data_IF_095530707819
#
_entry.id   IF_095530707819
#
_cell.length_a   1.000
_cell.length_b   1.000
_cell.length_c   1.000
_cell.angle_alpha   90.00
_cell.angle_beta   90.00
_cell.angle_gamma   90.00
#
_symmetry.space_group_name_H-M   'P 1'
#
loop_
_entity.id
_entity.type
_entity.pdbx_description
1 polymer ?
#
# COMPACT_ATOMS: atom_id res chain seq x y z
N UNK A 1 1.33 6.91 20.59
CA UNK A 1 0.82 7.38 20.09
C UNK A 1 0.34 6.04 19.39
N UNK A 2 -1.26 5.75 18.78
CA UNK A 2 -1.17 4.49 18.09
C UNK A 2 -2.15 4.18 17.36
N UNK A 3 -1.51 5.15 15.66
CA UNK A 3 -2.18 5.31 14.80
C UNK A 3 -2.38 3.99 13.82
N UNK A 4 -3.54 3.76 13.63
CA UNK A 4 -3.98 2.51 12.81
C UNK A 4 -4.76 3.01 11.85
N UNK A 5 -4.40 2.85 10.30
CA UNK A 5 -4.99 2.85 8.98
C UNK A 5 -4.76 1.77 8.27
N UNK A 6 -6.62 1.75 7.62
CA UNK A 6 -7.05 0.71 7.03
C UNK A 6 -7.02 0.93 5.73
N UNK A 7 -6.46 -0.17 4.41
CA UNK A 7 -6.87 0.05 2.93
C UNK A 7 -7.61 -1.40 2.34
N UNK A 8 -7.83 -0.76 1.90
CA UNK A 8 -8.34 -1.81 0.30
C UNK A 8 -6.92 -2.05 -0.66
N UNK A 9 -6.56 -3.75 -0.60
CA UNK A 9 -5.91 -3.98 -1.29
C UNK A 9 -5.80 -4.54 -3.07
N UNK A 10 -7.29 -4.71 -3.03
CA UNK A 10 -7.48 -4.54 -4.76
C UNK A 10 -8.82 -3.62 -4.81
N UNK A 11 -9.10 -3.69 -6.30
CA UNK A 11 -10.07 -2.87 -7.13
C UNK A 11 -11.28 -4.18 -7.04
N UNK A 12 -10.89 -5.31 -7.31
CA UNK A 12 -11.49 -6.23 -7.55
C UNK A 12 -12.37 -7.09 -6.50
N UNK A 13 -11.32 -7.36 -5.31
CA UNK A 13 -11.59 -7.57 -4.00
C UNK A 13 -11.60 -6.52 -2.80
N UNK A 14 -12.23 -5.60 -3.28
CA UNK A 14 -12.24 -4.24 -2.38
C UNK A 14 -12.79 -4.92 -0.27
N UNK A 15 -13.25 -6.19 -0.63
CA UNK A 15 -13.57 -6.66 0.89
C UNK A 15 -11.91 -7.39 1.72
N UNK A 16 -11.01 -7.04 0.87
CA UNK A 16 -9.58 -7.63 1.41
C UNK A 16 -8.77 -6.22 1.62
N UNK A 17 -8.69 -6.56 2.93
CA UNK A 17 -8.48 -4.90 3.52
C UNK A 17 -6.45 -5.25 4.58
N UNK A 18 -5.57 -4.33 4.07
CA UNK A 18 -4.93 -4.35 4.81
C UNK A 18 -4.67 -3.50 5.83
N UNK A 19 -3.55 -3.33 7.08
CA UNK A 19 -3.59 -1.90 7.72
C UNK A 19 -2.02 -2.10 8.22
N UNK A 20 -1.44 -0.13 8.28
CA UNK A 20 -0.73 -0.09 9.11
C UNK A 20 -1.02 0.79 10.74
N UNK A 21 -0.43 -0.05 11.45
CA UNK A 21 -0.17 0.66 12.86
C UNK A 21 0.77 0.51 13.09
N UNK A 22 1.07 2.04 13.59
CA UNK A 22 1.67 2.77 13.88
C UNK A 22 2.10 3.04 15.59
N UNK A 23 3.09 2.25 16.22
CA UNK A 23 3.54 2.64 17.42
C UNK A 23 4.23 3.21 18.07
N UNK A 24 4.63 3.57 19.60
CA UNK A 24 5.88 4.59 19.58
C UNK A 24 7.17 3.62 19.63
N UNK A 25 7.15 2.65 19.41
CA UNK A 25 8.54 1.63 19.16
C UNK A 25 8.63 0.90 17.72
N UNK A 26 7.05 0.33 17.10
CA UNK A 26 6.99 -0.42 16.41
C UNK A 26 5.81 -0.05 15.36
N UNK A 27 6.36 -0.34 14.22
CA UNK A 27 5.16 -0.09 12.52
C UNK A 27 4.53 -1.99 12.20
N UNK A 28 3.56 -1.99 12.77
CA UNK A 28 2.77 -3.66 12.31
C UNK A 28 2.12 -2.98 11.08
N UNK A 29 2.72 -3.60 10.41
CA UNK A 29 1.78 -4.71 8.95
C UNK A 29 1.10 -5.30 8.81
N UNK A 30 -0.01 -5.34 8.57
CA UNK A 30 -1.00 -6.83 8.01
C UNK A 30 -1.23 -6.27 6.90
N UNK A 31 -1.17 -7.21 5.97
CA UNK A 31 -1.27 -7.52 4.22
C UNK A 31 -2.22 -8.52 3.89
N UNK A 32 -2.71 -8.74 2.61
CA UNK A 32 -2.69 -10.06 1.94
C UNK A 32 -2.21 -10.08 1.05
N UNK A 33 -1.59 -11.27 0.81
CA UNK A 33 -0.49 -11.52 -0.39
C UNK A 33 -1.80 -12.00 -1.35
N UNK A 34 -1.39 -11.73 -2.67
CA UNK A 34 -2.18 -11.66 -3.86
C UNK A 34 -1.31 -12.50 -4.80
N UNK A 35 -1.93 -13.81 -5.12
CA UNK A 35 -1.28 -14.48 -6.19
C UNK A 35 -1.56 -13.14 -7.96
N UNK A 36 -0.78 -13.33 -8.33
CA UNK A 36 -1.38 -12.61 -9.73
C UNK A 36 -1.26 -11.12 -9.08
N UNK A 37 -2.08 -10.85 -8.28
CA UNK A 37 -2.40 -9.47 -8.05
C UNK A 37 -3.80 -8.95 -7.52
N UNK A 38 -4.51 -10.46 -8.32
CA UNK A 38 -5.58 -10.38 -8.14
C UNK A 38 -6.45 -11.29 -7.04
N UNK A 39 -5.55 -12.60 -6.71
CA UNK A 39 -6.55 -13.50 -5.41
C UNK A 39 -5.99 -13.65 -4.19
N UNK A 40 -6.57 -13.15 -3.43
CA UNK A 40 -6.14 -13.01 -2.07
C UNK A 40 -5.66 -14.51 -1.58
N UNK A 41 -4.26 -15.08 -1.43
CA UNK A 41 -3.49 -15.93 -1.05
C UNK A 41 -2.90 -16.69 0.29
N UNK A 42 -3.60 -15.40 0.93
CA UNK A 42 -2.74 -15.55 2.49
C UNK A 42 -3.07 -14.28 2.76
N UNK A 43 -2.43 -14.10 4.58
CA UNK A 43 -1.66 -12.92 5.32
C UNK A 43 -0.29 -12.74 5.65
N UNK A 44 0.20 -11.86 5.31
CA UNK A 44 1.22 -11.43 6.01
C UNK A 44 1.10 -10.19 6.83
N UNK A 45 1.70 -10.53 7.55
CA UNK A 45 1.74 -9.81 9.00
C UNK A 45 3.28 -9.49 9.58
N UNK A 46 3.46 -7.80 9.77
CA UNK A 46 5.06 -8.22 9.88
C UNK A 46 5.32 -7.12 10.90
N UNK A 47 6.11 -7.09 11.86
CA UNK A 47 6.47 -6.08 13.10
C UNK A 47 7.74 -5.51 12.64
N UNK A 48 7.88 -4.28 12.85
CA UNK A 48 9.19 -3.52 12.21
C UNK A 48 9.71 -2.61 13.54
N UNK A 49 10.76 -2.91 13.89
CA UNK A 49 11.21 -1.66 15.07
C UNK A 49 11.56 -0.47 14.26
N UNK A 50 11.03 0.44 14.77
CA UNK A 50 11.47 2.18 14.06
C UNK A 50 12.91 2.19 14.28
N UNK A 51 13.33 2.16 14.74
CA UNK A 51 14.89 1.61 14.82
C UNK A 51 15.88 1.19 13.66
N UNK A 52 14.81 0.60 13.33
CA UNK A 52 15.51 -0.29 12.12
C UNK A 52 14.48 0.56 10.67
N UNK A 53 13.96 1.02 10.52
CA UNK A 53 13.50 1.95 9.38
C UNK A 53 14.71 3.32 9.42
N UNK A 54 15.16 3.32 8.61
CA UNK A 54 15.81 4.11 7.57
C UNK A 54 15.02 5.57 7.07
N UNK A 55 13.92 5.32 6.11
CA UNK A 55 12.99 6.17 5.56
C UNK A 55 11.59 5.77 4.71
N UNK A 56 10.59 6.21 4.56
CA UNK A 56 9.56 5.83 3.96
C UNK A 56 8.83 6.49 2.60
N UNK A 57 9.37 5.40 1.28
CA UNK A 57 8.76 6.29 0.19
C UNK A 57 7.78 6.14 -0.42
N UNK A 58 6.40 6.62 -0.83
CA UNK A 58 5.75 6.47 -1.99
C UNK A 58 6.03 6.44 -3.48
N UNK A 59 5.78 5.50 -4.32
CA UNK A 59 5.57 5.39 -5.65
C UNK A 59 4.31 5.26 -6.03
N UNK A 60 4.27 5.72 -7.18
CA UNK A 60 3.15 4.90 -7.57
C UNK A 60 4.08 3.77 -9.16
N UNK A 61 3.11 2.68 -9.16
CA UNK A 61 3.52 1.41 -10.02
C UNK A 61 2.28 1.21 -10.68
N UNK A 62 2.86 0.76 -12.19
CA UNK A 62 1.93 0.41 -13.39
C UNK A 62 2.10 -0.91 -13.04
N UNK A 63 1.35 -2.00 -13.41
CA UNK A 63 1.10 -3.20 -14.24
C UNK A 63 0.31 -3.31 -15.40
N UNK A 64 1.64 -3.13 -16.64
CA UNK A 64 1.14 -2.95 -17.83
C UNK A 64 0.13 -4.19 -18.09
N UNK A 65 0.69 -5.52 -17.97
CA UNK A 65 -0.50 -6.45 -17.78
C UNK A 65 -1.99 -6.68 -17.96
N UNK A 66 -2.47 -6.42 -16.67
CA UNK A 66 -3.63 -5.98 -16.59
C UNK A 66 -4.46 -4.59 -17.21
N UNK A 67 -3.34 -4.13 -17.75
CA UNK A 67 -4.07 -2.55 -18.26
C UNK A 67 -4.35 -2.50 -19.38
N UNK A 68 -3.38 -4.33 -20.26
CA UNK A 68 -4.02 -4.34 -21.94
C UNK A 68 -4.59 -5.00 -21.30
N UNK A 69 -5.05 -5.70 -20.86
CA UNK A 69 -6.12 -6.88 -21.03
C UNK A 69 -7.23 -5.99 -20.65
N UNK A 70 -7.23 -5.43 -19.29
CA UNK A 70 -8.81 -4.37 -19.40
C UNK A 70 -8.80 -3.67 -21.24
N UNK A 71 -7.92 -2.81 -21.06
CA UNK A 71 -8.17 -2.44 -22.78
C UNK A 71 -8.80 -3.40 -23.36
N UNK A 72 -8.38 -4.57 -24.23
CA UNK A 72 -8.93 -5.50 -24.63
C UNK A 72 -10.14 -6.02 -25.14
N UNK A 73 -10.41 -6.06 -23.68
CA UNK A 73 -11.85 -6.39 -22.98
C UNK A 73 -13.02 -5.21 -23.30
N UNK A 74 -11.96 -3.70 -22.99
CA UNK A 74 -13.22 -2.55 -23.24
C UNK A 74 -13.52 -2.79 -25.04
N UNK A 75 -12.67 -3.21 -25.83
CA UNK A 75 -12.73 -2.89 -27.13
C UNK A 75 -13.53 -4.02 -27.74
N UNK A 76 -13.59 -5.07 -27.59
CA UNK A 76 -14.37 -6.33 -27.41
C UNK A 76 -15.81 -5.71 -26.92
N UNK A 77 -16.05 -5.51 -25.80
CA UNK A 77 -17.44 -4.77 -25.26
C UNK A 77 -18.04 -3.82 -26.72
N UNK A 78 -17.23 -3.00 -26.84
CA UNK A 78 -17.38 -1.72 -27.44
C UNK A 78 -17.79 -2.31 -29.05
N UNK A 79 -17.67 -3.15 -29.52
CA UNK A 79 -17.77 -4.05 -30.92
C UNK A 79 -19.31 -4.69 -30.83
N UNK A 80 -19.61 -5.28 -29.20
CA UNK A 80 -21.04 -5.69 -29.28
C UNK A 80 -22.27 -5.12 -29.01
N UNK A 81 -21.86 -3.50 -28.90
CA UNK A 81 -23.19 -2.39 -28.76
C UNK A 81 -23.97 -2.50 -29.61
N UNK A 82 -23.67 -3.07 -30.72
CA UNK A 82 -24.83 -3.36 -31.81
C UNK A 82 -25.92 -4.85 -31.61
N UNK A 83 -25.37 -5.36 -30.82
CA UNK A 83 -25.71 -6.94 -30.54
C UNK A 83 -26.46 -6.81 -28.86
N UNK A 84 -26.13 -6.56 -28.48
CA UNK A 84 -26.57 -6.82 -26.82
C UNK A 84 -25.85 -5.49 -25.33
N UNK A 85 -26.66 -4.52 -25.88
CA UNK A 85 -26.57 -3.16 -24.86
C UNK A 85 -25.61 -3.74 -23.73
N UNK A 86 -27.01 -4.37 -23.07
CA UNK A 86 -26.32 -4.61 -21.34
C UNK A 86 -25.43 -5.95 -21.39
N UNK A 87 -25.22 -6.80 -22.30
CA UNK A 87 -24.05 -7.71 -22.31
C UNK A 87 -22.47 -6.75 -22.54
N UNK A 88 -22.71 -5.88 -23.77
CA UNK A 88 -21.79 -5.01 -23.91
C UNK A 88 -21.62 -3.96 -22.79
N UNK A 89 -22.25 -3.52 -22.12
CA UNK A 89 -22.14 -2.61 -20.54
C UNK A 89 -21.09 -3.64 -19.69
N UNK A 90 -22.05 -4.36 -19.04
CA UNK A 90 -21.41 -5.67 -17.89
C UNK A 90 -19.85 -5.59 -18.73
N UNK A 91 -19.63 -5.71 -19.79
CA UNK A 91 -18.01 -6.52 -20.62
C UNK A 91 -16.85 -4.95 -20.16
N UNK A 92 -17.70 -4.23 -20.64
CA UNK A 92 -16.86 -2.80 -20.47
C UNK A 92 -17.14 -2.69 -19.09
N UNK A 93 -17.49 -2.24 -18.13
CA UNK A 93 -17.34 -2.22 -16.89
C UNK A 93 -16.13 -3.54 -16.13
N UNK A 94 -16.12 -4.69 -16.42
CA UNK A 94 -15.05 -5.65 -15.84
C UNK A 94 -14.07 -4.70 -16.67
N UNK A 95 -13.92 -4.68 -18.09
CA UNK A 95 -12.57 -4.41 -18.78
C UNK A 95 -11.72 -3.04 -18.20
N UNK A 96 -12.58 -2.07 -17.62
CA UNK A 96 -12.73 -0.88 -16.91
C UNK A 96 -11.96 -1.35 -15.59
N UNK A 97 -12.58 -2.18 -14.50
CA UNK A 97 -11.96 -2.98 -13.32
C UNK A 97 -10.60 -3.52 -13.38
N UNK A 98 -10.34 -4.21 -14.29
CA UNK A 98 -9.50 -4.84 -15.02
C UNK A 98 -8.10 -3.68 -15.18
N UNK A 99 -8.66 -2.79 -16.12
CA UNK A 99 -7.67 -2.29 -16.46
C UNK A 99 -7.15 -1.06 -15.04
N UNK A 100 -8.26 -0.64 -14.34
CA UNK A 100 -7.95 0.02 -13.00
C UNK A 100 -7.16 -0.89 -11.85
N UNK A 101 -6.85 -2.14 -12.01
CA UNK A 101 -6.17 -2.67 -11.04
C UNK A 101 -4.69 -3.18 -11.38
N UNK A 102 -3.99 -2.33 -12.86
CA UNK A 102 -2.81 -2.39 -12.83
C UNK A 102 -2.00 -1.08 -12.43
N UNK A 103 -3.29 0.23 -11.80
CA UNK A 103 -2.69 1.31 -11.72
C UNK A 103 -2.65 1.27 -9.74
N UNK A 104 -1.89 0.96 -9.37
CA UNK A 104 -0.79 1.02 -7.99
C UNK A 104 -0.25 2.20 -7.43
N UNK A 105 -0.46 2.30 -6.39
CA UNK A 105 0.38 3.17 -5.14
C UNK A 105 0.87 2.21 -4.48
N UNK A 106 2.28 2.23 -4.18
CA UNK A 106 3.19 1.62 -3.63
C UNK A 106 3.95 2.12 -2.20
N UNK A 107 3.77 2.16 -1.60
CA UNK A 107 4.51 2.28 0.20
C UNK A 107 5.58 1.87 0.22
N UNK A 108 6.91 2.23 0.11
CA UNK A 108 8.19 1.65 -0.03
C UNK A 108 8.67 1.86 1.94
N UNK A 109 9.12 0.86 2.42
CA UNK A 109 9.21 1.20 3.78
C UNK A 109 10.88 0.33 3.99
N UNK A 110 11.94 1.52 4.15
CA UNK A 110 13.05 1.12 3.98
C UNK A 110 13.59 0.70 5.06
N UNK A 111 14.37 -0.11 5.24
CA UNK A 111 14.91 -1.09 6.58
C UNK A 111 16.12 -1.73 5.90
N UNK A 112 16.82 -1.56 7.23
CA UNK A 112 18.35 -2.01 7.09
C UNK A 112 18.31 -3.43 6.63
N UNK A 113 18.85 -4.07 5.33
CA UNK A 113 18.42 -5.25 4.77
C UNK A 113 17.74 -6.01 3.78
N UNK A 114 16.74 -5.03 4.08
CA UNK A 114 15.46 -5.54 2.76
C UNK A 114 14.24 -4.64 3.54
N UNK A 115 14.03 -4.16 1.92
CA UNK A 115 12.73 -3.13 1.71
C UNK A 115 11.32 -3.52 1.38
N UNK A 116 10.54 -3.41 2.84
CA UNK A 116 9.43 -4.08 2.98
C UNK A 116 8.40 -2.50 1.86
N UNK A 117 7.24 -3.51 0.93
CA UNK A 117 6.71 -2.65 -0.03
C UNK A 117 5.13 -3.16 0.27
N UNK A 118 4.07 -2.05 0.42
CA UNK A 118 2.70 -2.29 0.54
C UNK A 118 2.28 -1.42 -0.72
N UNK A 119 1.32 -2.34 -1.52
CA UNK A 119 0.87 -2.10 -2.70
C UNK A 119 -0.55 -1.88 -3.01
N UNK A 120 -1.08 -0.64 -3.15
CA UNK A 120 -2.38 -0.23 -3.30
C UNK A 120 -3.11 -0.01 -4.25
N UNK A 121 -4.49 -0.10 -4.45
CA UNK A 121 -5.47 0.55 -5.39
C UNK A 121 -5.55 2.15 -5.63
N UNK A 122 -4.52 2.56 -6.63
CA UNK A 122 -4.53 4.21 -6.60
C UNK A 122 -5.71 5.48 -5.87
N UNK A 123 -6.96 5.03 -5.64
CA UNK A 123 -8.09 5.59 -4.71
C UNK A 123 -7.39 5.82 -3.15
N UNK A 124 -6.85 4.38 -3.13
CA UNK A 124 -6.11 3.89 -2.01
C UNK A 124 -5.10 4.55 -1.64
N UNK A 125 -4.54 5.82 -2.11
CA UNK A 125 -3.40 6.70 -2.00
C UNK A 125 -3.21 7.41 -1.04
N UNK A 126 -4.25 8.36 -0.77
CA UNK A 126 -4.32 9.15 0.32
C UNK A 126 -4.17 7.95 1.98
N UNK A 127 -4.99 7.18 1.85
CA UNK A 127 -4.08 6.04 3.07
C UNK A 127 -2.98 6.39 2.99
N UNK A 128 -2.49 5.11 2.56
CA UNK A 128 -1.16 5.02 2.70
C UNK A 128 -0.53 6.17 2.72
N UNK A 129 -0.54 7.46 2.21
CA UNK A 129 -0.03 9.11 2.42
C UNK A 129 0.13 9.41 4.21
N UNK A 130 -1.12 9.06 5.07
CA UNK A 130 -1.40 9.03 6.16
C UNK A 130 -0.75 8.07 6.69
N UNK A 131 -0.35 6.63 6.47
CA UNK A 131 0.00 5.95 6.97
C UNK A 131 1.56 6.34 6.52
N UNK A 132 2.39 6.69 6.08
CA UNK A 132 3.44 7.47 5.80
C UNK A 132 3.44 8.25 6.62
N UNK A 133 3.07 9.39 6.48
CA UNK A 133 3.04 10.56 7.71
C UNK A 133 2.74 10.09 9.34
N UNK A 134 2.42 9.35 9.51
CA UNK A 134 2.28 8.41 10.67
C UNK A 134 3.95 7.94 10.87
N UNK A 135 4.62 6.96 9.84
CA UNK A 135 5.44 6.38 10.74
C UNK A 135 6.53 7.54 10.59
N UNK A 136 6.57 8.65 9.64
CA UNK A 136 8.03 9.69 9.55
C UNK A 136 7.78 10.82 10.85
N UNK A 137 6.61 10.90 11.41
CA UNK A 137 5.96 11.32 12.47
C UNK A 137 6.68 10.71 13.84
N UNK A 138 6.83 9.26 14.12
CA UNK A 138 7.17 8.16 14.88
C UNK A 138 8.45 8.20 14.72
N UNK A 139 9.28 8.38 13.43
CA UNK A 139 10.45 8.16 12.82
C UNK A 139 11.79 9.86 14.18
N UNK A 140 10.85 10.53 13.67
CA UNK A 140 11.32 12.21 14.12
C UNK A 140 11.22 11.91 15.66
N UNK A 141 10.03 11.49 15.92
CA UNK A 141 10.09 11.57 17.27
C UNK A 141 10.98 10.56 18.39
N UNK A 142 11.35 9.43 17.76
CA UNK A 142 12.28 8.30 18.06
C UNK A 142 13.93 8.85 18.20
N UNK A 143 14.19 9.60 16.94
CA UNK A 143 15.46 10.25 16.87
C UNK A 143 15.37 11.86 18.11
N UNK A 144 14.38 11.98 18.08
CA UNK A 144 14.46 13.66 19.16
C UNK A 144 15.03 12.88 20.43
N UNK A 145 14.06 11.66 21.12
CA UNK A 145 14.38 11.13 22.28
C UNK A 145 15.67 10.59 22.43
N UNK A 146 16.11 10.05 21.42
CA UNK A 146 17.63 9.40 21.46
C UNK A 146 18.70 11.06 21.54
N UNK A 147 18.12 11.62 20.96
CA UNK A 147 19.54 12.98 21.30
C UNK A 147 19.76 13.86 22.92
N UNK A 148 17.84 13.42 23.08
CA UNK A 148 18.07 14.30 24.13
C UNK A 148 19.00 13.22 25.34
N UNK A 149 18.48 11.60 25.40
CA UNK A 149 19.36 10.76 25.95
C UNK A 149 20.81 11.09 26.05
N UNK A 150 21.37 11.19 24.83
CA UNK A 150 22.63 11.03 24.28
C UNK A 150 23.48 12.32 25.30
N UNK A 151 22.45 13.68 24.94
CA UNK A 151 22.63 14.78 25.45
C UNK A 151 23.00 14.62 27.10
N UNK A 152 22.01 14.46 27.76
CA UNK A 152 22.09 14.03 29.33
C UNK A 152 22.84 13.16 29.63
N UNK A 153 23.41 12.36 29.08
CA UNK A 153 24.16 10.91 29.73
C UNK A 153 25.87 11.72 29.66
N UNK A 154 26.11 12.43 28.31
CA UNK A 154 27.07 13.26 28.27
C UNK A 154 27.98 14.22 29.23
N UNK A 155 26.37 15.03 29.76
CA UNK A 155 26.23 15.96 30.91
C UNK A 155 26.40 15.43 32.34
N UNK A 156 26.58 13.85 32.27
CA UNK A 156 26.32 13.11 33.54
C UNK A 156 27.51 12.48 33.72
N UNK A 157 28.42 12.56 32.86
CA UNK A 157 29.69 11.60 33.11
C UNK A 157 30.98 13.05 33.30
N UNK A 158 30.92 14.18 33.82
CA UNK A 158 31.78 15.19 33.98
C UNK A 158 31.26 15.94 35.96
#
# INVERSE_FOLDING_TARGET
MNKKVEFALSILFFWVKGSVAVDSRFVKVNTANAILGIFPAGRDAETMPLKNISSTKLSSKYKIFPMIIGILIMLIALSRLGTSFFGALIFFIIGALIFGSGMLTTLIIQRAGNDYAISVPFFEKNKLLIAQNSIEEALAHDTDKTDLKQFFDKKGTN
#
